data_IF_612543965910
#
_entry.id   IF_612543965910
#
_cell.length_a   1.000
_cell.length_b   1.000
_cell.length_c   1.000
_cell.angle_alpha   90.00
_cell.angle_beta   90.00
_cell.angle_gamma   90.00
#
_symmetry.space_group_name_H-M   'P 1'
#
loop_
_entity.id
_entity.type
_entity.pdbx_description
1 polymer ?
#
# COMPACT_ATOMS: atom_id res chain seq x y z
N UNK A 1 2.68 -15.67 15.85
CA UNK A 1 2.05 -14.26 15.87
C UNK A 1 2.99 -13.34 15.25
N UNK A 2 2.57 -12.97 13.90
CA UNK A 2 3.16 -12.03 12.88
C UNK A 2 3.19 -10.57 13.81
N UNK A 3 4.24 -10.44 14.24
CA UNK A 3 4.76 -9.16 14.64
C UNK A 3 3.97 -8.34 13.55
N UNK A 4 3.34 -7.37 14.04
CA UNK A 4 2.92 -5.98 13.10
C UNK A 4 4.18 -5.01 13.31
N UNK A 5 4.32 -4.15 12.19
CA UNK A 5 5.34 -3.21 12.15
C UNK A 5 5.06 -1.63 12.57
N UNK A 6 5.57 -1.15 13.29
CA UNK A 6 5.21 0.66 13.44
C UNK A 6 5.84 1.17 12.38
N UNK A 7 5.40 2.30 12.15
CA UNK A 7 5.64 2.96 11.18
C UNK A 7 7.24 3.77 11.64
N UNK A 8 7.30 4.28 12.98
CA UNK A 8 8.70 4.20 13.70
C UNK A 8 9.65 3.46 13.09
N UNK A 9 9.33 2.15 12.68
CA UNK A 9 10.71 0.97 12.57
C UNK A 9 10.74 1.28 11.48
N UNK A 10 10.06 1.54 10.65
CA UNK A 10 10.71 1.99 9.34
C UNK A 10 11.58 3.12 8.91
N UNK A 11 11.54 3.74 9.54
CA UNK A 11 12.48 4.80 9.79
C UNK A 11 13.93 4.46 9.08
N UNK A 12 14.61 3.35 9.41
CA UNK A 12 16.13 2.87 8.92
C UNK A 12 16.11 2.08 7.91
N UNK A 13 15.31 2.02 7.44
CA UNK A 13 14.88 1.40 6.32
C UNK A 13 15.18 1.89 4.92
N UNK A 14 15.30 1.04 3.77
CA UNK A 14 15.35 2.13 3.08
C UNK A 14 14.13 1.82 2.15
N UNK A 15 13.28 2.95 1.73
CA UNK A 15 12.04 3.26 1.47
C UNK A 15 11.58 3.05 -0.03
N UNK A 16 10.80 1.85 -0.85
CA UNK A 16 10.59 1.94 -2.21
C UNK A 16 9.04 2.77 -2.34
N UNK A 17 9.68 4.10 -3.14
CA UNK A 17 8.18 5.00 -3.40
C UNK A 17 7.66 5.10 -4.82
N UNK A 18 6.41 5.33 -5.21
CA UNK A 18 5.62 5.13 -6.45
C UNK A 18 6.26 6.82 -6.58
N UNK A 19 6.86 6.76 -7.84
CA UNK A 19 7.34 8.41 -8.93
C UNK A 19 6.15 8.92 -8.30
N UNK A 20 6.41 10.46 -8.61
CA UNK A 20 5.43 11.85 -8.37
C UNK A 20 4.24 11.44 -9.11
N UNK A 21 3.52 12.30 -8.84
CA UNK A 21 1.74 11.62 -9.52
C UNK A 21 0.88 10.65 -8.88
N UNK A 22 1.40 9.63 -8.10
CA UNK A 22 0.52 9.01 -7.77
C UNK A 22 -0.25 8.67 -6.15
N UNK A 23 -0.43 9.02 -5.96
CA UNK A 23 -1.98 9.57 -4.93
C UNK A 23 -1.58 8.47 -3.35
N UNK A 24 -0.87 7.40 -4.28
CA UNK A 24 -0.56 6.32 -3.26
C UNK A 24 0.48 6.86 -2.63
N UNK A 25 1.14 7.65 -3.15
CA UNK A 25 2.64 7.90 -2.77
C UNK A 25 2.55 9.20 -1.66
N UNK A 26 1.51 9.59 -1.42
CA UNK A 26 1.16 10.72 -1.16
C UNK A 26 0.79 10.58 0.23
N UNK A 27 -0.09 9.67 0.49
CA UNK A 27 -0.54 8.65 1.52
C UNK A 27 0.26 7.49 2.64
N UNK A 28 1.34 7.50 1.40
CA UNK A 28 2.87 6.65 2.25
C UNK A 28 3.41 7.58 2.79
N UNK A 29 3.77 9.00 2.58
CA UNK A 29 4.51 10.00 2.91
C UNK A 29 3.38 10.87 4.55
N UNK A 30 2.05 10.25 4.44
CA UNK A 30 1.46 11.14 5.47
C UNK A 30 2.13 9.35 6.64
N UNK A 31 1.85 8.79 6.44
CA UNK A 31 2.78 7.36 7.25
C UNK A 31 3.77 7.30 7.87
N UNK A 32 4.56 8.07 6.89
CA UNK A 32 5.59 8.09 7.11
C UNK A 32 6.52 9.21 6.35
N UNK A 33 6.27 10.74 7.15
CA UNK A 33 6.92 11.84 6.52
C UNK A 33 8.47 11.98 6.92
N UNK A 34 9.05 11.11 7.37
CA UNK A 34 10.63 11.54 7.36
C UNK A 34 11.08 11.18 6.22
N UNK A 35 10.57 10.35 5.41
CA UNK A 35 10.46 10.32 3.67
C UNK A 35 10.91 11.05 2.57
N UNK A 36 9.54 12.03 2.88
CA UNK A 36 9.55 13.21 2.28
C UNK A 36 10.61 14.35 2.44
N UNK A 37 11.21 14.37 3.31
CA UNK A 37 12.56 14.82 3.40
C UNK A 37 14.13 14.64 2.95
N UNK A 38 13.93 13.20 2.25
CA UNK A 38 15.30 12.81 1.78
C UNK A 38 15.08 12.87 0.23
N UNK A 39 13.72 12.86 -0.18
CA UNK A 39 13.47 13.29 -1.69
C UNK A 39 13.71 14.75 -2.12
N UNK A 40 14.49 15.34 -1.39
CA UNK A 40 14.53 17.02 -1.67
C UNK A 40 15.99 17.49 -1.59
N UNK A 41 17.02 16.47 -1.13
CA UNK A 41 18.30 16.98 -0.57
C UNK A 41 19.12 15.75 -1.36
N UNK A 42 19.92 15.97 -2.57
CA UNK A 42 20.55 15.48 -3.36
C UNK A 42 22.32 15.36 -2.28
N UNK A 43 22.26 15.24 -1.32
CA UNK A 43 23.77 15.42 -0.33
C UNK A 43 23.90 14.05 0.83
N UNK A 44 23.24 13.00 0.38
CA UNK A 44 23.14 11.42 1.38
C UNK A 44 23.04 10.69 0.69
N UNK A 45 23.49 9.08 1.09
CA UNK A 45 22.95 8.32 0.69
C UNK A 45 21.33 8.22 0.49
N UNK A 46 21.07 8.18 -0.83
CA UNK A 46 19.29 8.06 -1.17
C UNK A 46 18.83 7.01 -0.35
N UNK A 47 18.01 7.38 0.88
CA UNK A 47 17.22 6.48 1.52
C UNK A 47 15.55 6.02 0.69
N UNK A 48 15.55 6.83 -0.40
CA UNK A 48 14.10 6.45 -0.96
C UNK A 48 14.67 5.91 -2.53
N UNK A 49 14.07 5.11 -3.22
CA UNK A 49 14.05 5.20 -4.62
C UNK A 49 12.31 5.13 -5.37
N UNK A 50 12.74 5.40 -6.06
CA UNK A 50 11.20 5.60 -6.96
C UNK A 50 11.18 4.38 -8.48
N UNK A 51 9.80 3.95 -8.29
CA UNK A 51 9.26 2.77 -9.13
C UNK A 51 7.78 3.00 -10.09
N UNK A 52 8.07 3.24 -11.16
CA UNK A 52 7.32 3.38 -12.29
C UNK A 52 5.37 2.71 -12.05
N UNK A 53 5.67 1.81 -11.12
CA UNK A 53 4.23 0.84 -10.70
C UNK A 53 4.34 0.06 -9.23
N UNK A 54 3.25 -0.40 -8.64
CA UNK A 54 3.79 -0.99 -7.48
C UNK A 54 3.96 -2.47 -7.93
N UNK A 55 4.05 -3.14 -8.60
CA UNK A 55 4.35 -4.34 -9.21
C UNK A 55 5.79 -4.27 -9.57
N UNK A 56 6.74 -3.20 -10.25
CA UNK A 56 7.94 -2.77 -10.10
C UNK A 56 8.45 -2.85 -8.65
N UNK A 57 8.07 -1.80 -7.78
CA UNK A 57 8.83 -1.86 -6.65
C UNK A 57 8.65 -3.07 -5.53
N UNK A 58 7.36 -4.47 -5.60
CA UNK A 58 7.45 -5.63 -5.56
C UNK A 58 8.79 -6.28 -5.57
N UNK A 59 9.01 -6.48 -7.21
CA UNK A 59 10.26 -6.58 -7.41
C UNK A 59 11.09 -6.59 -6.84
N UNK A 60 11.44 -5.29 -6.78
CA UNK A 60 12.31 -4.27 -6.14
C UNK A 60 12.70 -5.07 -4.81
N UNK A 61 11.52 -5.12 -3.94
CA UNK A 61 11.47 -5.60 -2.93
C UNK A 61 11.87 -6.67 -2.73
N UNK A 62 11.46 -8.03 -3.55
CA UNK A 62 12.19 -9.32 -3.75
C UNK A 62 13.51 -9.25 -4.08
N UNK A 63 14.38 -8.47 -4.81
CA UNK A 63 15.38 -7.79 -5.06
C UNK A 63 16.40 -7.65 -3.85
N UNK A 64 15.66 -7.15 -2.44
CA UNK A 64 16.29 -6.84 -1.21
C UNK A 64 16.50 -5.81 -1.43
N UNK A 65 16.13 -4.68 -2.28
CA UNK A 65 16.49 -3.06 -2.48
C UNK A 65 16.19 -2.53 -1.35
N UNK A 66 14.89 -2.81 -0.56
CA UNK A 66 14.37 -2.26 0.71
C UNK A 66 12.57 -2.61 0.77
N UNK A 67 12.17 -2.04 1.44
CA UNK A 67 10.87 -1.73 2.15
C UNK A 67 9.84 -1.16 1.04
N UNK A 68 8.90 -1.39 1.39
CA UNK A 68 7.12 -0.75 0.69
C UNK A 68 6.41 -0.66 1.36
N UNK A 69 5.27 -0.05 1.46
CA UNK A 69 4.20 0.48 1.86
C UNK A 69 3.22 -0.42 0.75
N UNK A 70 1.78 -1.14 0.56
CA UNK A 70 1.24 -1.51 -0.55
C UNK A 70 0.00 -1.68 0.75
N UNK A 71 -1.22 -1.20 -0.29
CA UNK A 71 -2.47 -1.14 0.29
C UNK A 71 -3.13 -2.97 0.33
N UNK A 72 -3.77 -3.11 1.36
CA UNK A 72 -4.29 -4.57 1.83
C UNK A 72 -4.90 -5.21 0.48
N UNK A 73 -5.60 -4.24 0.36
CA UNK A 73 -6.15 -4.99 -1.03
C UNK A 73 -5.53 -5.35 -2.35
N UNK A 74 -4.04 -4.96 -2.29
CA UNK A 74 -3.24 -5.54 -3.40
C UNK A 74 -2.25 -6.87 -2.55
N UNK A 75 -2.25 -7.47 -1.67
CA UNK A 75 -1.96 -8.33 -1.18
C UNK A 75 -2.58 -9.43 -0.85
N UNK A 76 -1.77 -10.94 -1.43
CA UNK A 76 -2.61 -12.24 -1.79
C UNK A 76 -3.27 -12.75 -0.36
N UNK A 77 -4.56 -12.97 -0.76
CA UNK A 77 -5.38 -13.67 0.63
C UNK A 77 -4.19 -14.90 1.70
N UNK A 78 -3.93 -15.16 1.04
CA UNK A 78 -3.08 -16.36 1.60
C UNK A 78 -1.92 -15.87 2.42
N UNK A 79 -1.45 -14.61 2.04
CA UNK A 79 0.15 -13.86 2.30
C UNK A 79 0.42 -13.77 3.88
N UNK A 80 -0.81 -13.35 4.51
CA UNK A 80 -1.03 -13.01 5.82
C UNK A 80 -2.06 -13.95 6.76
N UNK A 81 -2.50 -15.50 5.98
CA UNK A 81 -2.57 -16.76 6.81
C UNK A 81 -1.35 -17.34 7.30
N UNK A 82 -1.36 -17.38 8.37
CA UNK A 82 -0.07 -17.85 9.40
C UNK A 82 -0.30 -19.52 8.97
N UNK A 83 -1.48 -20.17 9.05
CA UNK A 83 -1.82 -21.31 8.32
C UNK A 83 -1.84 -21.61 7.59
N UNK A 84 -1.99 -20.98 6.08
CA UNK A 84 -1.69 -21.46 5.11
C UNK A 84 -0.28 -22.39 4.34
N UNK A 85 -0.12 -23.24 3.95
CA UNK A 85 0.72 -23.78 3.45
C UNK A 85 1.28 -22.96 2.54
N UNK A 86 2.30 -22.53 2.37
CA UNK A 86 2.73 -21.00 1.74
C UNK A 86 3.42 -22.11 0.02
N UNK A 87 2.41 -22.08 -0.49
CA UNK A 87 2.43 -22.72 -1.81
C UNK A 87 4.25 -21.79 -2.56
N UNK A 88 4.59 -22.64 -3.08
CA UNK A 88 5.93 -22.26 -3.70
C UNK A 88 5.73 -21.69 -5.10
N UNK A 89 5.25 -20.08 -4.55
CA UNK A 89 4.93 -19.34 -5.83
C UNK A 89 6.29 -18.13 -5.69
N UNK A 90 6.71 -17.59 -6.76
CA UNK A 90 7.15 -16.61 -7.25
C UNK A 90 7.70 -15.59 -5.96
N UNK A 91 6.29 -14.98 -5.36
CA UNK A 91 6.42 -14.27 -4.04
C UNK A 91 7.30 -14.87 -3.08
N UNK A 92 7.95 -15.74 -2.75
CA UNK A 92 8.03 -16.38 -1.45
C UNK A 92 9.54 -15.82 -1.06
N UNK A 93 9.88 -14.63 -1.85
CA UNK A 93 10.95 -13.57 -1.78
C UNK A 93 10.90 -12.31 -0.91
N UNK A 94 9.14 -11.66 -0.94
CA UNK A 94 8.50 -11.14 -0.35
C UNK A 94 7.45 -11.42 0.73
N UNK A 95 8.10 -10.82 1.97
CA UNK A 95 7.19 -10.87 3.39
C UNK A 95 6.39 -9.78 3.35
N UNK A 96 4.68 -9.76 3.65
CA UNK A 96 3.87 -9.20 4.19
C UNK A 96 3.79 -9.31 5.31
N UNK A 97 3.89 -7.87 6.36
CA UNK A 97 3.37 -7.14 7.76
C UNK A 97 2.44 -6.38 7.90
N UNK A 98 1.35 -6.73 8.65
CA UNK A 98 0.28 -4.98 8.74
C UNK A 98 1.46 -4.09 9.43
N UNK A 99 0.97 -2.73 8.79
CA UNK A 99 1.60 -1.54 9.70
C UNK A 99 0.36 -1.23 10.67
N UNK A 100 1.08 -1.12 11.75
CA UNK A 100 0.15 -0.25 13.07
C UNK A 100 0.58 1.13 13.54
N UNK A 101 -0.72 1.76 13.63
CA UNK A 101 -0.56 3.20 14.51
C UNK A 101 0.51 3.26 15.11
N UNK A 102 0.87 4.88 15.58
CA UNK A 102 2.22 5.13 16.32
C UNK A 102 1.58 4.98 17.47
N UNK A 103 2.69 4.25 18.71
CA UNK A 103 2.27 3.48 19.79
C UNK A 103 0.99 2.39 20.19
N UNK A 104 0.94 1.87 19.09
CA UNK A 104 -0.30 0.94 19.35
C UNK A 104 -1.78 1.28 18.87
N UNK A 105 -1.60 2.50 17.80
CA UNK A 105 -2.84 3.29 17.50
C UNK A 105 -3.74 2.71 16.30
N UNK A 106 -4.72 3.00 16.08
CA UNK A 106 -5.67 2.24 14.78
C UNK A 106 -4.46 2.33 13.58
N UNK A 107 -4.84 1.21 12.81
CA UNK A 107 -3.54 1.02 11.79
C UNK A 107 -3.91 2.33 10.44
N UNK A 108 -2.86 2.52 9.43
CA UNK A 108 -3.15 3.67 8.50
C UNK A 108 -4.50 3.41 7.71
N UNK A 109 -5.31 4.17 7.05
CA UNK A 109 -6.45 4.43 6.68
C UNK A 109 -6.28 4.91 5.31
N UNK A 110 -6.95 4.58 4.31
CA UNK A 110 -7.45 5.66 3.03
C UNK A 110 -8.58 5.56 2.44
N UNK A 111 -9.19 6.48 2.27
CA UNK A 111 -10.39 6.69 1.84
C UNK A 111 -10.23 6.22 -0.02
N UNK A 112 -11.52 5.49 -0.55
CA UNK A 112 -10.92 5.14 -1.73
C UNK A 112 -12.81 5.62 -2.21
N UNK A 113 -12.80 6.76 -3.20
CA UNK A 113 -14.50 7.11 -3.93
C UNK A 113 -14.20 6.52 -5.02
N UNK A 114 -15.88 6.64 -5.47
CA UNK A 114 -15.91 6.68 -7.07
C UNK A 114 -16.80 7.88 -7.37
N UNK A 115 -15.80 8.69 -8.66
CA UNK A 115 -16.57 10.25 -8.77
C UNK A 115 -16.73 9.99 -10.34
N UNK A 116 -17.46 11.05 -10.41
CA UNK A 116 -18.00 10.73 -12.01
C UNK A 116 -18.24 12.16 -12.74
N UNK A 117 -18.49 12.76 -13.54
CA UNK A 117 -18.50 14.09 -14.10
C UNK A 117 -19.77 14.32 -13.86
N UNK A 118 -20.11 14.97 -13.17
CA UNK A 118 -21.90 15.50 -13.18
C UNK A 118 -22.57 15.59 -14.92
N UNK A 119 -22.03 16.17 -16.02
CA UNK A 119 -22.89 15.85 -16.86
C UNK A 119 -22.70 14.65 -17.77
N UNK A 120 -22.68 13.57 -16.61
CA UNK A 120 -22.50 12.13 -17.18
C UNK A 120 -23.89 11.38 -17.05
N UNK A 121 -24.30 11.62 -18.28
CA UNK A 121 -25.72 10.77 -18.10
C UNK A 121 -26.08 9.26 -17.85
N UNK A 122 -25.33 8.65 -17.75
CA UNK A 122 -25.94 7.32 -17.59
C UNK A 122 -25.22 7.11 -15.96
N UNK A 123 -26.72 7.26 -15.55
CA UNK A 123 -26.67 6.80 -13.89
C UNK A 123 -26.81 5.24 -13.60
N UNK A 124 -27.59 4.43 -14.79
CA UNK A 124 -28.03 2.73 -13.99
C UNK A 124 -26.64 2.47 -14.47
N UNK A 125 -25.32 3.13 -15.22
CA UNK A 125 -24.02 2.14 -15.54
C UNK A 125 -22.76 2.65 -14.10
N UNK A 126 -23.66 3.89 -13.62
CA UNK A 126 -22.81 3.95 -11.95
C UNK A 126 -23.64 3.08 -11.05
N UNK A 127 -24.60 3.45 -11.07
CA UNK A 127 -24.91 2.19 -10.52
C UNK A 127 -24.82 1.05 -10.48
N UNK A 128 -24.91 0.15 -11.52
CA UNK A 128 -24.41 -1.09 -11.72
C UNK A 128 -22.74 -1.62 -11.02
N UNK A 129 -21.83 -0.22 -11.20
CA UNK A 129 -20.66 -0.26 -11.05
C UNK A 129 -20.23 0.02 -9.66
N UNK A 130 -21.42 0.74 -9.12
CA UNK A 130 -21.25 0.92 -7.35
C UNK A 130 -21.47 -0.86 -6.88
N UNK A 131 -22.55 -0.91 -7.66
CA UNK A 131 -23.19 -2.55 -6.98
C UNK A 131 -22.43 -3.36 -7.34
N UNK A 132 -21.98 -3.35 -7.77
CA UNK A 132 -20.03 -4.56 -8.50
C UNK A 132 -18.83 -4.42 -7.12
N UNK A 133 -18.59 -2.91 -6.68
CA UNK A 133 -17.51 -3.05 -6.57
C UNK A 133 -18.13 -3.37 -4.71
N UNK A 134 -19.49 -3.20 -4.55
CA UNK A 134 -20.42 -3.10 -2.83
C UNK A 134 -20.13 -4.83 -3.08
N UNK A 135 -20.88 -5.67 -4.26
CA UNK A 135 -20.53 -7.10 -4.16
C UNK A 135 -19.20 -7.96 -4.15
N UNK A 136 -18.12 -6.88 -4.11
CA UNK A 136 -16.81 -7.10 -4.09
C UNK A 136 -16.31 -7.67 -2.48
N UNK A 137 -15.98 -8.81 -2.12
CA UNK A 137 -15.32 -8.79 -1.03
C UNK A 137 -13.91 -8.95 -0.50
N UNK A 138 -13.58 -7.44 -0.59
CA UNK A 138 -11.57 -7.52 -0.99
C UNK A 138 -11.56 -7.20 0.04
N UNK A 139 -10.10 -8.05 0.84
CA UNK A 139 -9.84 -8.31 2.39
C UNK A 139 -9.22 -6.45 2.56
N UNK A 140 -9.47 -6.04 4.00
CA UNK A 140 -9.15 -5.25 4.57
C UNK A 140 -10.06 -3.88 4.24
N UNK A 141 -11.00 -4.21 3.45
CA UNK A 141 -12.15 -2.58 2.64
C UNK A 141 -13.04 -3.22 4.10
N UNK A 142 -13.52 -1.73 4.08
CA UNK A 142 -14.93 -1.12 4.84
C UNK A 142 -15.77 -0.45 4.23
N UNK A 143 -16.80 -0.37 4.09
CA UNK A 143 -18.05 0.47 3.08
C UNK A 143 -18.10 1.37 4.39
N UNK A 144 -18.34 2.80 3.70
CA UNK A 144 -18.31 3.72 4.48
C UNK A 144 -19.99 4.07 4.03
N UNK A 145 -20.86 4.18 5.04
CA UNK A 145 -22.19 4.93 4.74
C UNK A 145 -22.50 6.09 4.21
#
# INVERSE_FOLDING_TARGET
AEKAVSATALKNETMLLLGNGHCFRDHVLEVCPEFARFSSNAAGIQKSFEGSSLETIKHMVAAGMGVTLVPRSSVPKDALDSTAKRKKSEETFVRFLPVEGDGGGEPPKRRVVLAWRRSFTRYEAIAALLNAVYACELPGLTRLS
#
